data_IF_091534322350
#
_entry.id   IF_091534322350
#
_cell.length_a   1.000
_cell.length_b   1.000
_cell.length_c   1.000
_cell.angle_alpha   90.00
_cell.angle_beta   90.00
_cell.angle_gamma   90.00
#
_symmetry.space_group_name_H-M   'P 1'
#
loop_
_entity.id
_entity.type
_entity.pdbx_description
1 polymer ?
#
# COMPACT_ATOMS: atom_id res chain seq x y z
N UNK A 1 -34.16 9.35 -1.34
CA UNK A 1 -32.95 9.30 -0.35
C UNK A 1 -31.78 8.89 -1.42
N UNK A 2 -30.47 9.76 -1.17
CA UNK A 2 -29.35 10.22 -1.97
C UNK A 2 -28.48 9.13 -1.09
N UNK A 3 -28.02 8.12 -1.96
CA UNK A 3 -27.24 6.94 -0.95
C UNK A 3 -25.60 7.53 -0.90
N UNK A 4 -25.14 7.47 0.58
CA UNK A 4 -23.77 8.32 0.70
C UNK A 4 -22.60 7.47 0.61
N UNK A 5 -21.50 8.67 -0.05
CA UNK A 5 -20.46 8.01 -0.39
C UNK A 5 -19.57 7.09 0.41
N UNK A 6 -19.74 5.91 0.47
CA UNK A 6 -18.42 4.89 0.68
C UNK A 6 -17.18 5.60 2.04
N UNK A 7 -16.41 6.35 0.70
CA UNK A 7 -15.45 6.95 1.75
C UNK A 7 -15.72 8.31 2.54
N UNK A 8 -17.23 8.90 3.14
CA UNK A 8 -17.13 9.67 3.43
C UNK A 8 -18.33 9.17 4.58
N UNK A 9 -18.63 7.81 4.60
CA UNK A 9 -19.17 6.69 5.82
C UNK A 9 -17.58 6.25 6.19
N UNK A 10 -16.53 5.85 5.96
CA UNK A 10 -15.54 5.24 6.68
C UNK A 10 -14.95 6.44 7.21
N UNK A 11 -14.82 7.76 6.43
CA UNK A 11 -14.50 8.50 7.51
C UNK A 11 -15.27 8.86 9.24
N UNK A 12 -16.46 8.77 8.58
CA UNK A 12 -17.32 8.65 10.10
C UNK A 12 -17.12 7.91 11.14
N UNK A 13 -16.77 6.98 10.43
CA UNK A 13 -16.57 5.64 11.26
C UNK A 13 -15.32 5.68 12.00
N UNK A 14 -14.08 6.02 11.07
CA UNK A 14 -13.18 6.21 11.90
C UNK A 14 -12.95 7.21 13.00
N UNK A 15 -13.69 8.35 12.62
CA UNK A 15 -13.74 9.64 13.57
C UNK A 15 -14.46 8.79 15.11
N UNK A 16 -15.77 8.15 14.94
CA UNK A 16 -16.52 7.56 16.28
C UNK A 16 -15.56 6.71 16.56
N UNK A 17 -14.94 5.66 16.12
CA UNK A 17 -13.95 5.24 16.75
C UNK A 17 -13.07 5.37 17.49
N UNK A 18 -12.47 6.55 16.88
CA UNK A 18 -11.27 7.20 17.90
C UNK A 18 -11.60 7.98 18.76
N UNK A 19 -12.86 8.09 18.77
CA UNK A 19 -13.41 9.35 19.58
C UNK A 19 -13.00 8.11 21.40
N UNK A 20 -13.41 7.89 22.37
CA UNK A 20 -13.26 7.70 23.85
C UNK A 20 -14.53 8.15 24.22
N UNK A 21 -15.11 8.83 23.64
CA UNK A 21 -16.97 9.39 24.25
C UNK A 21 -17.84 8.36 24.04
N UNK A 22 -18.52 8.29 24.78
CA UNK A 22 -19.63 7.38 24.76
C UNK A 22 -20.59 7.53 24.39
N UNK A 23 -21.07 9.12 24.46
CA UNK A 23 -22.13 9.76 23.44
C UNK A 23 -21.04 10.56 22.76
N UNK A 24 -21.28 10.89 21.07
CA UNK A 24 -21.33 11.44 20.72
C UNK A 24 -22.46 12.16 19.58
N UNK A 25 -22.87 13.16 19.84
CA UNK A 25 -23.73 14.42 19.11
C UNK A 25 -23.03 14.67 17.83
N UNK A 26 -24.37 15.10 16.62
CA UNK A 26 -23.87 15.28 15.37
C UNK A 26 -22.89 16.83 15.58
N UNK A 27 -23.19 17.94 16.53
CA UNK A 27 -22.35 18.76 16.87
C UNK A 27 -20.85 18.48 16.99
N UNK A 28 -20.62 17.17 17.75
CA UNK A 28 -19.38 16.37 18.32
C UNK A 28 -18.81 15.91 17.38
N UNK A 29 -20.12 15.55 16.59
CA UNK A 29 -19.12 14.96 15.45
C UNK A 29 -18.69 15.57 14.03
N UNK A 30 -19.06 16.63 13.75
CA UNK A 30 -19.04 17.79 13.19
C UNK A 30 -17.03 18.04 13.43
N UNK A 31 -17.21 18.35 14.82
CA UNK A 31 -16.07 18.58 14.96
C UNK A 31 -14.55 17.67 14.77
N UNK A 32 -15.35 16.66 14.95
CA UNK A 32 -14.39 15.07 14.71
C UNK A 32 -13.94 15.24 13.31
N UNK A 33 -14.84 15.41 12.49
CA UNK A 33 -15.54 14.49 10.62
C UNK A 33 -14.40 16.22 10.35
N UNK A 34 -14.50 17.46 10.81
CA UNK A 34 -14.62 18.27 9.88
C UNK A 34 -15.53 18.54 9.03
N UNK A 35 -16.56 18.45 8.96
CA UNK A 35 -17.61 18.76 7.84
C UNK A 35 -18.87 19.65 9.08
N UNK A 36 -19.68 20.06 8.27
CA UNK A 36 -21.10 20.97 8.77
C UNK A 36 -21.79 19.83 9.27
N UNK A 37 -22.18 20.53 10.38
CA UNK A 37 -23.54 19.63 11.16
C UNK A 37 -24.76 18.73 10.34
N UNK A 38 -25.36 20.23 9.20
CA UNK A 38 -25.98 19.47 8.38
C UNK A 38 -25.83 19.01 7.48
N UNK A 39 -24.68 18.88 6.75
CA UNK A 39 -23.56 17.98 5.53
C UNK A 39 -23.66 16.80 6.49
N UNK A 40 -23.32 16.62 7.78
CA UNK A 40 -23.40 14.91 8.29
C UNK A 40 -25.05 14.60 8.26
N UNK A 41 -26.15 15.50 8.85
CA UNK A 41 -27.07 15.31 8.93
C UNK A 41 -27.87 13.90 7.32
N UNK A 42 -27.45 14.86 6.31
CA UNK A 42 -27.91 14.64 5.30
C UNK A 42 -27.24 13.23 5.12
N UNK A 43 -26.11 13.16 5.42
CA UNK A 43 -25.69 11.53 5.29
C UNK A 43 -25.94 10.87 6.08
N UNK A 44 -26.46 11.46 7.35
CA UNK A 44 -26.58 9.78 8.44
C UNK A 44 -27.83 9.68 8.37
N UNK A 45 -28.87 10.38 7.82
CA UNK A 45 -30.20 10.42 7.38
C UNK A 45 -31.19 9.36 6.99
N UNK A 46 -29.45 8.59 6.28
CA UNK A 46 -29.54 7.25 5.24
C UNK A 46 -30.20 6.20 6.62
N UNK A 47 -29.70 6.22 7.29
CA UNK A 47 -29.21 5.19 7.98
C UNK A 47 -30.38 5.74 9.76
N UNK A 48 -30.44 6.61 10.05
CA UNK A 48 -32.13 6.81 10.74
C UNK A 48 -32.28 8.51 10.77
N UNK A 49 -33.60 9.05 9.98
CA UNK A 49 -34.14 9.50 9.63
C UNK A 49 -34.36 10.87 10.52
N UNK A 50 -34.13 10.57 12.31
CA UNK A 50 -34.38 11.36 13.15
C UNK A 50 -33.39 11.77 13.64
N UNK A 51 -31.81 11.61 13.15
CA UNK A 51 -30.33 12.54 13.31
C UNK A 51 -31.11 13.57 12.49
N UNK A 52 -32.05 14.27 11.76
CA UNK A 52 -32.86 15.22 11.03
C UNK A 52 -33.25 16.28 12.24
N UNK A 53 -34.17 15.73 12.97
CA UNK A 53 -35.17 16.66 14.01
C UNK A 53 -34.47 16.44 15.26
N UNK A 54 -33.30 15.25 15.50
CA UNK A 54 -32.96 15.26 17.20
C UNK A 54 -31.55 15.16 16.96
N UNK A 55 -30.39 16.59 17.11
CA UNK A 55 -29.32 16.64 16.72
C UNK A 55 -28.23 15.41 18.20
N UNK A 56 -29.03 15.44 19.08
CA UNK A 56 -28.60 15.32 20.55
C UNK A 56 -28.48 13.63 20.50
N UNK A 57 -29.19 13.22 20.03
CA UNK A 57 -28.87 11.68 19.57
C UNK A 57 -27.75 11.30 19.11
N UNK A 58 -27.29 10.36 19.89
CA UNK A 58 -26.07 9.36 19.76
C UNK A 58 -25.57 8.54 18.57
N UNK A 59 -24.73 9.31 17.92
CA UNK A 59 -24.22 8.75 16.22
C UNK A 59 -23.38 7.03 16.84
N UNK A 60 -23.70 6.90 18.11
CA UNK A 60 -22.59 5.99 18.24
C UNK A 60 -23.24 4.94 17.89
N UNK A 61 -25.13 4.56 18.45
CA UNK A 61 -25.84 3.51 18.20
C UNK A 61 -25.95 3.36 16.90
N UNK A 62 -25.61 3.70 15.38
CA UNK A 62 -25.44 3.62 14.11
C UNK A 62 -24.25 3.24 14.06
N UNK A 63 -23.19 2.61 14.66
CA UNK A 63 -21.85 2.40 14.36
C UNK A 63 -22.00 0.55 13.82
N UNK A 64 -22.86 -0.05 14.23
CA UNK A 64 -23.10 -1.03 12.91
C UNK A 64 -23.51 -1.44 12.26
N UNK A 65 -24.55 -0.23 12.11
CA UNK A 65 -24.99 -0.24 10.65
C UNK A 65 -24.53 0.66 9.57
N UNK A 66 -23.46 1.62 10.14
CA UNK A 66 -22.68 2.39 9.22
C UNK A 66 -21.32 0.90 8.87
N UNK A 67 -20.92 0.06 9.81
CA UNK A 67 -19.94 -0.91 9.51
C UNK A 67 -20.41 -1.85 8.30
N UNK A 68 -21.44 -2.75 8.77
CA UNK A 68 -22.36 -3.25 7.91
C UNK A 68 -22.24 -2.39 6.29
N UNK A 69 -22.89 -1.15 6.21
CA UNK A 69 -22.86 -0.74 5.19
C UNK A 69 -21.48 -0.20 4.28
N UNK A 70 -20.22 -0.48 5.12
CA UNK A 70 -18.80 -0.57 4.54
C UNK A 70 -17.91 -1.53 4.26
N UNK A 71 -18.73 -2.44 5.24
CA UNK A 71 -18.40 -4.11 4.87
C UNK A 71 -18.26 -4.67 3.68
N UNK A 72 -18.65 -4.42 2.64
CA UNK A 72 -18.90 -5.06 1.03
C UNK A 72 -18.20 -4.19 0.52
N UNK A 73 -17.26 -3.47 0.96
CA UNK A 73 -16.81 -2.15 0.05
C UNK A 73 -15.16 -2.51 0.92
N UNK A 74 -14.81 -3.27 1.64
CA UNK A 74 -13.77 -3.79 2.28
C UNK A 74 -12.99 -4.37 1.34
N UNK A 75 -12.53 -4.01 0.54
CA UNK A 75 -11.09 -5.21 -0.51
C UNK A 75 -11.00 -6.45 0.59
N UNK A 76 -11.89 -7.54 0.42
CA UNK A 76 -10.89 -8.78 0.89
C UNK A 76 -10.01 -8.88 0.89
N UNK A 77 -9.19 -8.72 1.86
CA UNK A 77 -7.82 -8.69 2.13
C UNK A 77 -6.74 -8.88 1.18
N UNK A 78 -6.04 -7.58 0.57
CA UNK A 78 -5.33 -7.06 -0.08
C UNK A 78 -4.44 -8.44 -0.03
N UNK A 79 -4.35 -9.72 -1.05
CA UNK A 79 -3.39 -10.59 -1.33
C UNK A 79 -2.35 -9.85 -0.22
N UNK A 80 -1.35 -10.73 0.37
CA UNK A 80 -0.34 -10.27 1.28
C UNK A 80 0.83 -9.67 0.50
N UNK A 81 0.93 -8.36 -0.14
CA UNK A 81 2.24 -7.68 -0.37
C UNK A 81 3.26 -9.01 -1.00
N UNK A 82 3.70 -9.71 -1.77
CA UNK A 82 4.89 -10.18 -1.69
C UNK A 82 5.94 -9.03 -1.42
N UNK A 83 6.65 -9.83 0.05
CA UNK A 83 7.82 -9.03 0.49
C UNK A 83 9.07 -8.48 -0.12
N UNK A 84 8.73 -7.19 -1.01
CA UNK A 84 9.78 -6.69 -1.37
C UNK A 84 11.63 -7.15 -1.26
N UNK A 85 12.12 -8.06 -1.92
CA UNK A 85 12.98 -8.82 -1.91
C UNK A 85 14.12 -7.16 -2.16
N UNK A 86 14.77 -7.01 -1.25
CA UNK A 86 15.59 -5.56 -1.50
C UNK A 86 17.15 -6.48 -1.66
N UNK A 87 17.86 -6.28 -2.49
CA UNK A 87 19.02 -6.81 -2.86
C UNK A 87 20.05 -5.76 -1.92
N UNK A 88 20.86 -6.25 -1.38
CA UNK A 88 21.55 -5.30 -0.32
C UNK A 88 23.02 -4.51 -1.17
N UNK A 89 23.70 -3.09 -0.58
CA UNK A 89 25.22 -3.05 -1.50
C UNK A 89 26.04 -4.14 -1.37
N UNK A 90 25.85 -4.93 0.06
CA UNK A 90 26.75 -5.57 0.22
C UNK A 90 26.94 -7.05 -0.63
N UNK A 91 25.95 -8.09 -1.18
CA UNK A 91 25.32 -9.01 -1.87
C UNK A 91 26.01 -8.58 -3.60
N UNK A 92 25.83 -6.98 -3.73
CA UNK A 92 26.23 -6.64 -5.31
C UNK A 92 27.68 -6.49 -5.64
N UNK A 93 28.27 -6.28 -3.74
CA UNK A 93 30.38 -6.35 -3.79
C UNK A 93 30.56 -7.31 -3.97
N UNK A 94 30.12 -8.56 -3.52
CA UNK A 94 30.66 -9.91 -3.82
C UNK A 94 30.87 -10.45 -5.33
N UNK A 95 30.01 -9.57 -6.11
CA UNK A 95 30.27 -9.97 -7.60
C UNK A 95 30.79 -8.81 -8.33
N UNK A 96 32.02 -9.05 -8.74
CA UNK A 96 33.03 -8.06 -9.85
C UNK A 96 32.23 -8.04 -11.04
N UNK A 97 31.32 -8.86 -11.65
CA UNK A 97 31.18 -8.53 -12.53
C UNK A 97 29.76 -9.14 -12.75
N UNK A 98 28.84 -10.00 -14.38
CA UNK A 98 27.79 -10.41 -14.82
C UNK A 98 28.72 -11.86 -14.56
N UNK A 99 30.23 -11.81 -15.20
CA UNK A 99 30.77 -13.29 -15.37
C UNK A 99 31.18 -13.97 -14.25
N UNK A 100 31.72 -13.29 -13.23
CA UNK A 100 31.66 -13.65 -11.76
C UNK A 100 30.59 -14.10 -11.23
N UNK A 101 29.26 -13.78 -11.16
CA UNK A 101 27.84 -13.84 -10.72
C UNK A 101 27.71 -15.55 -11.34
N UNK A 102 27.99 -15.45 -12.94
CA UNK A 102 27.32 -16.59 -13.96
C UNK A 102 28.61 -17.78 -13.19
N UNK A 103 29.49 -17.66 -12.52
CA UNK A 103 30.47 -18.61 -12.32
C UNK A 103 29.90 -18.93 -11.35
N UNK A 104 30.03 -18.50 -10.01
CA UNK A 104 29.74 -18.48 -8.61
C UNK A 104 28.23 -19.24 -8.21
N UNK A 105 27.18 -18.67 -9.15
CA UNK A 105 26.21 -19.31 -9.34
C UNK A 105 25.23 -20.59 -9.96
N UNK A 106 26.04 -20.49 -10.92
CA UNK A 106 25.77 -21.73 -12.08
C UNK A 106 26.79 -22.94 -12.24
N UNK A 107 27.95 -22.87 -11.73
CA UNK A 107 29.12 -23.34 -11.39
C UNK A 107 29.28 -24.56 -10.81
N UNK A 108 28.82 -26.09 -11.70
CA UNK A 108 29.43 -27.02 -10.43
C UNK A 108 30.34 -27.59 -10.22
N UNK A 109 30.67 -28.28 -9.37
CA UNK A 109 32.06 -29.24 -9.28
C UNK A 109 32.42 -30.00 -10.57
N UNK A 110 33.78 -28.98 -10.52
CA UNK A 110 34.70 -29.21 -11.84
C UNK A 110 34.67 -27.93 -12.96
N UNK A 111 33.99 -26.90 -12.64
CA UNK A 111 33.94 -25.60 -13.13
C UNK A 111 33.58 -25.67 -14.31
N UNK A 112 32.30 -26.41 -15.03
CA UNK A 112 31.39 -26.53 -16.12
C UNK A 112 30.31 -25.44 -15.11
N UNK A 113 29.93 -24.89 -16.37
CA UNK A 113 28.44 -24.15 -16.36
C UNK A 113 27.17 -25.12 -16.34
N UNK A 114 26.54 -25.65 -15.64
CA UNK A 114 25.36 -26.50 -15.28
C UNK A 114 24.01 -25.48 -15.40
N UNK A 115 23.59 -26.03 -16.85
CA UNK A 115 22.27 -24.94 -17.07
C UNK A 115 20.84 -25.80 -16.67
N UNK A 116 20.74 -26.60 -15.41
CA UNK A 116 19.58 -27.37 -14.67
C UNK A 116 19.63 -26.32 -13.12
N UNK A 117 20.38 -25.35 -13.14
CA UNK A 117 20.51 -24.62 -12.15
C UNK A 117 19.31 -23.28 -12.20
N UNK A 118 17.86 -23.12 -11.58
CA UNK A 118 17.13 -22.45 -11.13
C UNK A 118 17.88 -21.08 -10.23
N UNK A 119 17.63 -19.48 -10.97
CA UNK A 119 17.92 -18.84 -10.42
C UNK A 119 16.72 -18.29 -9.05
N UNK A 120 16.73 -18.19 -7.97
CA UNK A 120 15.92 -17.53 -6.97
C UNK A 120 15.42 -15.69 -7.53
N UNK A 121 14.27 -15.44 -6.65
CA UNK A 121 13.89 -14.26 -7.13
C UNK A 121 14.95 -13.23 -6.47
N UNK A 122 16.00 -13.43 -5.78
CA UNK A 122 17.03 -12.50 -4.92
C UNK A 122 18.21 -12.41 -6.10
N UNK A 123 18.69 -13.74 -6.54
CA UNK A 123 19.57 -13.92 -7.94
C UNK A 123 19.15 -12.57 -9.19
N UNK A 124 18.14 -13.08 -9.23
CA UNK A 124 17.51 -12.61 -10.80
C UNK A 124 17.53 -10.65 -10.32
N UNK A 125 17.24 -10.34 -8.61
CA UNK A 125 17.22 -8.58 -8.77
C UNK A 125 18.71 -8.61 -8.55
N UNK A 126 19.85 -9.58 -7.99
CA UNK A 126 21.13 -9.06 -8.47
C UNK A 126 21.77 -8.76 -9.66
N UNK A 127 21.09 -9.73 -10.56
CA UNK A 127 21.73 -10.27 -12.33
C UNK A 127 21.01 -8.42 -13.12
N UNK A 128 19.72 -8.20 -12.34
CA UNK A 128 19.62 -7.08 -12.98
C UNK A 128 20.46 -5.32 -12.30
N UNK A 129 20.39 -5.72 -11.37
CA UNK A 129 20.94 -4.51 -10.96
C UNK A 129 22.36 -4.70 -11.90
N UNK A 130 23.39 -5.55 -11.94
CA UNK A 130 24.43 -5.82 -12.07
C UNK A 130 24.17 -5.43 -13.58
N UNK A 131 23.13 -5.89 -14.65
CA UNK A 131 22.93 -5.57 -16.01
C UNK A 131 22.94 -3.97 -16.30
N UNK A 132 22.19 -3.21 -15.01
CA UNK A 132 21.60 -2.01 -15.14
C UNK A 132 23.51 -1.10 -15.03
N UNK A 133 24.29 -1.85 -14.53
CA UNK A 133 25.41 -1.00 -13.98
C UNK A 133 26.11 -1.10 -15.63
N UNK A 134 26.35 -2.19 -15.64
CA UNK A 134 27.53 -2.66 -16.59
C UNK A 134 26.72 -2.20 -18.26
N UNK A 135 25.45 -1.87 -18.15
CA UNK A 135 24.72 -1.16 -19.52
C UNK A 135 25.02 0.73 -19.23
N UNK A 136 24.94 1.08 -18.01
CA UNK A 136 25.88 2.43 -17.45
C UNK A 136 27.40 2.55 -17.83
N UNK A 137 27.83 2.06 -17.63
CA UNK A 137 29.26 1.76 -17.83
C UNK A 137 29.48 2.06 -19.04
N UNK A 138 28.69 1.25 -20.65
CA UNK A 138 28.81 1.16 -21.77
C UNK A 138 28.38 2.83 -22.30
N UNK A 139 27.24 2.97 -21.81
CA UNK A 139 26.84 4.75 -22.08
C UNK A 139 27.66 5.83 -21.47
N UNK A 140 28.18 5.97 -20.17
CA UNK A 140 29.42 6.30 -20.28
C UNK A 140 30.92 6.88 -21.30
N UNK A 141 31.28 5.34 -21.49
CA UNK A 141 32.30 5.35 -22.33
C UNK A 141 32.04 6.03 -23.84
N UNK A 142 30.73 5.48 -24.09
CA UNK A 142 30.04 6.10 -25.75
C UNK A 142 30.15 7.49 -25.22
N UNK A 143 29.79 8.29 -24.74
CA UNK A 143 30.00 9.92 -24.24
C UNK A 143 31.35 10.25 -24.30
N UNK A 144 32.13 9.86 -23.37
CA UNK A 144 32.91 10.30 -23.52
C UNK A 144 34.57 9.49 -25.35
N UNK A 145 33.76 8.85 -26.13
CA UNK A 145 34.37 8.55 -27.02
C UNK A 145 33.85 10.20 -28.14
N UNK A 146 33.01 10.63 -28.00
CA UNK A 146 32.25 11.40 -28.32
C UNK A 146 32.79 12.72 -28.18
N UNK A 147 33.46 13.30 -27.34
CA UNK A 147 33.87 14.26 -26.81
C UNK A 147 35.61 14.73 -26.59
N UNK A 148 36.08 14.02 -27.67
CA UNK A 148 37.09 13.58 -28.35
C UNK A 148 37.16 13.48 -29.75
#
# INVERSE_FOLDING_TARGET
>A
MDKPKIAEIKRIVGAVKRSSQKVITLDRLSKLVGLYPDVLSDILVYFDPMIKFDPSINIRNFLPAMEEYIAPAAPKDAAPKEKRVVVTKRELSEYTGIPDFVIKKMTSIGGLVDPTVTFTDEDLKVLQKLVAAEIAKRKRKSRKKHRK
#
